data_IF_770458489114
#
_entry.id   IF_770458489114
#
_cell.length_a   1.000
_cell.length_b   1.000
_cell.length_c   1.000
_cell.angle_alpha   90.00
_cell.angle_beta   90.00
_cell.angle_gamma   90.00
#
_symmetry.space_group_name_H-M   'P 1'
#
loop_
_entity.id
_entity.type
_entity.pdbx_description
1 polymer ?
#
# COMPACT_ATOMS: atom_id res chain seq x y z
N UNK A 1 5.32 -42.21 -13.49
CA UNK A 1 6.73 -41.56 -13.28
C UNK A 1 6.15 -40.23 -14.81
N UNK A 2 6.62 -39.30 -14.23
CA UNK A 2 6.11 -38.16 -14.80
C UNK A 2 7.48 -36.93 -14.21
N UNK A 3 7.79 -36.17 -15.05
CA UNK A 3 8.82 -35.82 -15.55
C UNK A 3 9.24 -34.44 -15.07
N UNK A 4 10.24 -34.60 -14.08
CA UNK A 4 10.18 -32.94 -13.55
C UNK A 4 11.11 -32.14 -14.35
N UNK A 5 11.13 -31.08 -15.26
CA UNK A 5 11.84 -30.10 -15.79
C UNK A 5 12.21 -29.09 -14.78
N UNK A 6 13.30 -28.71 -14.33
CA UNK A 6 13.54 -27.41 -13.11
C UNK A 6 14.78 -26.71 -14.84
N UNK A 7 14.15 -25.42 -14.82
CA UNK A 7 14.93 -24.56 -15.56
C UNK A 7 15.97 -24.46 -14.34
N UNK A 8 17.17 -23.88 -15.31
CA UNK A 8 18.04 -23.52 -14.34
C UNK A 8 18.80 -21.92 -14.28
N UNK A 9 18.90 -21.92 -12.87
CA UNK A 9 19.61 -20.63 -12.51
C UNK A 9 20.55 -20.24 -13.91
N UNK A 10 20.27 -18.76 -14.31
CA UNK A 10 21.67 -18.19 -14.94
C UNK A 10 21.30 -16.29 -13.84
N UNK A 11 22.39 -16.61 -12.78
CA UNK A 11 23.13 -15.57 -12.16
C UNK A 11 23.57 -14.67 -13.05
N UNK A 12 23.26 -13.45 -13.31
CA UNK A 12 24.03 -12.36 -14.10
C UNK A 12 24.45 -11.11 -13.13
N UNK A 13 25.39 -10.88 -12.48
CA UNK A 13 25.84 -9.93 -11.68
C UNK A 13 26.74 -9.08 -12.93
N UNK A 14 26.19 -7.99 -12.95
CA UNK A 14 27.57 -7.05 -13.66
C UNK A 14 27.46 -6.15 -12.73
N UNK A 15 28.85 -5.80 -12.58
CA UNK A 15 29.31 -4.57 -11.24
C UNK A 15 29.74 -3.35 -12.07
N UNK A 16 29.41 -2.31 -11.33
CA UNK A 16 30.09 -0.89 -11.04
C UNK A 16 31.13 -0.49 -12.35
N UNK A 17 30.50 1.14 -12.43
CA UNK A 17 31.26 2.04 -12.47
C UNK A 17 30.42 3.56 -13.15
N UNK A 18 30.45 4.89 -12.87
CA UNK A 18 31.47 5.01 -12.54
C UNK A 18 30.93 7.16 -12.32
N UNK A 19 31.67 7.55 -11.47
CA UNK A 19 31.04 8.87 -11.19
C UNK A 19 31.49 10.07 -12.49
N UNK A 20 30.68 11.24 -12.95
CA UNK A 20 31.08 12.10 -13.25
C UNK A 20 30.45 13.75 -12.61
N UNK A 21 31.58 14.12 -11.81
CA UNK A 21 31.29 15.47 -11.77
C UNK A 21 31.91 16.11 -12.60
N UNK A 22 31.34 17.38 -13.43
CA UNK A 22 31.83 18.04 -14.19
C UNK A 22 31.36 19.39 -13.69
N UNK A 23 32.47 20.30 -13.74
CA UNK A 23 32.29 21.85 -12.92
C UNK A 23 31.63 22.15 -14.44
N UNK A 24 30.90 23.37 -13.76
CA UNK A 24 30.52 24.63 -15.18
C UNK A 24 30.53 26.07 -14.06
N UNK A 25 31.84 26.25 -13.79
CA UNK A 25 32.47 27.95 -13.96
C UNK A 25 31.90 28.54 -15.14
N UNK A 26 31.05 29.65 -14.42
CA UNK A 26 31.12 30.99 -15.30
C UNK A 26 30.80 32.18 -13.71
N UNK A 27 31.75 32.81 -13.82
CA UNK A 27 31.67 33.77 -12.74
C UNK A 27 30.58 34.89 -12.95
N UNK A 28 29.96 35.82 -12.23
CA UNK A 28 30.12 37.11 -11.78
C UNK A 28 29.10 37.83 -10.59
N UNK A 29 29.66 38.01 -9.39
CA UNK A 29 29.25 39.14 -8.78
C UNK A 29 28.10 39.11 -7.56
N UNK A 30 28.27 39.19 -6.70
CA UNK A 30 28.33 40.09 -5.99
C UNK A 30 28.20 39.83 -4.03
N UNK A 31 29.32 40.93 -3.55
CA UNK A 31 29.74 41.05 -2.66
C UNK A 31 28.65 40.52 -1.07
N UNK A 32 28.86 40.05 -0.28
CA UNK A 32 28.79 39.94 1.00
C UNK A 32 29.56 39.39 1.70
N UNK A 33 30.05 40.30 2.99
CA UNK A 33 30.89 39.69 4.30
C UNK A 33 30.49 39.08 5.51
N UNK A 34 30.85 38.12 5.99
CA UNK A 34 30.93 38.19 7.35
C UNK A 34 30.09 36.65 7.75
N UNK A 35 30.92 35.96 8.63
CA UNK A 35 30.60 35.08 9.82
C UNK A 35 29.47 33.96 9.77
N UNK A 36 30.46 32.80 9.60
CA UNK A 36 29.71 31.61 10.62
C UNK A 36 29.19 31.64 11.26
N UNK A 37 28.44 31.55 11.65
CA UNK A 37 27.52 31.03 13.50
C UNK A 37 27.12 29.66 13.65
N UNK A 38 27.81 29.17 13.91
CA UNK A 38 27.12 27.79 14.24
C UNK A 38 26.12 28.08 15.57
N UNK A 39 24.86 27.51 15.12
CA UNK A 39 23.74 27.31 16.35
C UNK A 39 23.35 26.38 16.40
N UNK A 40 22.96 25.24 17.00
CA UNK A 40 22.28 24.42 17.36
C UNK A 40 21.45 23.49 16.78
N UNK A 41 21.68 22.80 16.67
CA UNK A 41 20.74 21.40 16.23
C UNK A 41 19.40 21.37 17.10
N UNK A 42 18.29 21.79 16.62
CA UNK A 42 16.76 21.33 17.20
C UNK A 42 16.42 20.45 17.01
N UNK A 43 16.13 19.30 17.29
CA UNK A 43 15.07 18.55 16.93
C UNK A 43 13.85 18.87 17.71
N UNK A 44 13.30 19.24 16.53
CA UNK A 44 11.76 19.38 16.50
C UNK A 44 11.14 18.14 16.58
N UNK A 45 11.07 17.81 17.88
CA UNK A 45 10.51 16.86 18.50
C UNK A 45 8.49 17.98 18.43
N UNK A 46 8.61 17.83 17.03
CA UNK A 46 6.80 18.05 16.81
C UNK A 46 5.67 16.85 18.31
N UNK A 47 4.61 17.71 18.99
CA UNK A 47 4.43 16.68 19.74
C UNK A 47 3.48 16.04 18.66
N UNK A 48 3.51 14.90 18.28
CA UNK A 48 2.41 14.13 17.81
C UNK A 48 1.00 13.81 18.39
N UNK A 49 0.56 14.81 18.60
CA UNK A 49 -0.68 15.33 18.82
C UNK A 49 -1.97 15.53 18.41
N UNK A 50 -2.19 14.41 17.44
CA UNK A 50 -3.18 14.31 16.20
C UNK A 50 -3.87 13.23 16.35
N UNK A 51 -3.85 12.16 17.07
CA UNK A 51 -4.14 10.68 17.19
C UNK A 51 -6.03 10.90 16.62
N UNK A 52 -6.57 11.77 17.00
CA UNK A 52 -7.80 11.68 16.45
C UNK A 52 -8.37 11.89 15.57
N UNK A 53 -7.62 13.08 14.46
CA UNK A 53 -7.94 13.34 13.17
C UNK A 53 -7.12 11.84 12.37
N UNK A 54 -6.40 10.99 12.65
CA UNK A 54 -5.70 10.10 12.15
C UNK A 54 -6.64 8.50 12.23
N UNK A 55 -7.52 8.77 12.87
CA UNK A 55 -8.21 7.49 13.72
C UNK A 55 -9.16 8.07 12.87
N UNK A 56 -9.67 9.13 12.52
CA UNK A 56 -11.08 9.36 11.30
C UNK A 56 -10.63 8.88 9.88
N UNK A 57 -9.16 9.41 9.81
CA UNK A 57 -8.92 9.14 8.32
C UNK A 57 -8.86 7.89 8.27
N UNK A 58 -8.56 6.74 9.36
CA UNK A 58 -7.99 4.89 8.91
C UNK A 58 -9.80 4.68 8.79
N UNK A 59 -10.59 5.08 9.43
CA UNK A 59 -11.92 4.90 9.89
C UNK A 59 -12.61 5.27 8.42
N UNK A 60 -12.67 6.18 7.80
CA UNK A 60 -12.77 6.69 6.30
C UNK A 60 -12.79 5.29 5.65
N UNK A 61 -10.93 5.37 5.23
CA UNK A 61 -10.41 4.01 4.45
C UNK A 61 -11.12 2.82 4.72
N UNK A 62 -10.95 2.74 5.58
CA UNK A 62 -11.50 0.90 6.10
C UNK A 62 -13.01 0.85 5.72
N UNK A 63 -14.02 1.90 6.01
CA UNK A 63 -15.04 2.32 5.25
C UNK A 63 -15.68 1.89 3.45
N UNK A 64 -14.27 2.81 2.88
CA UNK A 64 -14.22 2.83 1.73
C UNK A 64 -14.05 1.28 1.02
N UNK A 65 -13.44 0.68 2.14
CA UNK A 65 -12.50 -0.77 1.46
C UNK A 65 -13.56 -1.70 2.06
N UNK A 66 -14.54 -1.34 2.91
CA UNK A 66 -15.73 -2.34 3.00
C UNK A 66 -16.35 -2.35 2.02
N UNK A 67 -17.09 -1.06 1.92
CA UNK A 67 -17.96 -0.86 0.41
C UNK A 67 -17.00 -1.29 -0.94
N UNK A 68 -16.07 -1.07 -1.31
CA UNK A 68 -15.76 -1.89 -2.30
C UNK A 68 -15.63 -3.13 -2.45
N UNK A 69 -15.43 -4.05 -1.55
CA UNK A 69 -16.03 -5.39 -0.80
C UNK A 69 -17.40 -5.76 -1.46
N UNK A 70 -18.20 -4.68 -0.61
CA UNK A 70 -19.46 -5.06 -0.50
C UNK A 70 -20.09 -5.02 -2.50
N UNK A 71 -19.52 -3.86 -2.69
CA UNK A 71 -20.18 -3.62 -4.68
C UNK A 71 -19.80 -4.81 -5.26
N UNK A 72 -18.72 -5.37 -4.70
CA UNK A 72 -18.22 -6.98 -5.56
C UNK A 72 -18.61 -8.36 -5.02
N UNK A 73 -19.01 -8.00 -4.43
CA UNK A 73 -20.11 -9.01 -3.67
C UNK A 73 -21.32 -9.03 -4.43
N UNK A 74 -21.88 -7.94 -4.71
CA UNK A 74 -23.68 -7.80 -5.27
C UNK A 74 -23.06 -7.84 -6.69
N UNK A 75 -22.32 -7.36 -7.48
CA UNK A 75 -22.05 -7.67 -8.89
C UNK A 75 -21.89 -8.86 -9.03
N UNK A 76 -21.31 -9.99 -8.43
CA UNK A 76 -21.08 -11.32 -8.56
C UNK A 76 -22.38 -12.25 -8.51
N UNK A 77 -23.20 -11.81 -7.76
CA UNK A 77 -24.79 -12.26 -7.64
C UNK A 77 -25.59 -11.96 -8.87
N UNK A 78 -24.96 -10.58 -9.74
CA UNK A 78 -25.85 -9.82 -11.02
C UNK A 78 -25.47 -10.61 -12.19
N UNK A 79 -24.90 -11.40 -12.37
CA UNK A 79 -23.68 -11.93 -13.31
C UNK A 79 -22.60 -11.36 -13.52
N UNK A 80 -21.61 -11.87 -13.26
CA UNK A 80 -19.89 -11.19 -13.21
C UNK A 80 -19.81 -10.87 -14.46
N UNK A 81 -19.46 -9.92 -15.43
CA UNK A 81 -18.36 -9.97 -16.60
C UNK A 81 -17.01 -9.50 -15.55
N UNK A 82 -16.49 -10.33 -16.44
CA UNK A 82 -15.05 -10.48 -15.97
C UNK A 82 -14.19 -9.11 -15.70
N UNK A 83 -14.34 -8.68 -16.37
CA UNK A 83 -14.21 -6.91 -16.85
C UNK A 83 -14.29 -6.22 -15.65
N UNK A 84 -15.47 -5.98 -15.09
CA UNK A 84 -16.08 -5.58 -13.92
C UNK A 84 -14.76 -6.06 -12.52
N UNK A 85 -14.93 -7.18 -12.58
CA UNK A 85 -14.04 -7.92 -11.50
C UNK A 85 -12.87 -7.05 -11.15
N UNK A 86 -12.14 -6.67 -12.63
CA UNK A 86 -10.82 -6.40 -12.36
C UNK A 86 -10.62 -5.29 -12.04
N UNK A 87 -11.44 -4.15 -12.68
CA UNK A 87 -11.84 -2.43 -12.40
C UNK A 87 -11.73 -2.53 -10.77
N UNK A 88 -13.16 -3.76 -9.69
CA UNK A 88 -12.94 -3.32 -8.73
C UNK A 88 -10.90 -4.16 -7.72
N UNK A 89 -10.81 -4.85 -8.33
CA UNK A 89 -9.53 -4.98 -7.69
C UNK A 89 -8.38 -4.13 -8.09
N UNK A 90 -8.68 -3.21 -8.73
CA UNK A 90 -7.63 -1.64 -8.86
C UNK A 90 -8.43 -0.99 -7.84
N UNK A 91 -9.52 -0.72 -7.55
CA UNK A 91 -9.70 0.33 -6.73
C UNK A 91 -10.10 -0.12 -5.50
N UNK A 92 -10.21 -1.60 -5.24
CA UNK A 92 -9.70 -2.04 -3.55
C UNK A 92 -8.48 -1.89 -3.31
N UNK A 93 -6.97 -1.79 -4.10
CA UNK A 93 -5.67 -1.70 -3.62
C UNK A 93 -5.96 -0.01 -3.81
N UNK A 94 -6.36 0.94 -4.53
CA UNK A 94 -6.29 2.39 -4.32
C UNK A 94 -6.68 2.53 -2.70
N UNK A 95 -7.60 2.02 -2.51
CA UNK A 95 -8.73 2.83 -1.29
C UNK A 95 -7.73 2.08 0.08
N UNK A 96 -7.29 1.05 -0.15
CA UNK A 96 -6.42 0.02 0.80
C UNK A 96 -5.17 1.56 1.07
N UNK A 97 -4.34 1.51 -0.10
CA UNK A 97 -2.90 1.93 -0.45
C UNK A 97 -3.38 3.34 0.49
N UNK A 98 -4.04 3.98 0.46
CA UNK A 98 -4.59 5.44 0.91
C UNK A 98 -4.65 5.84 2.99
N UNK A 99 -4.61 4.53 3.20
CA UNK A 99 -4.64 4.42 5.05
C UNK A 99 -3.37 2.96 5.27
N UNK A 100 -2.80 2.33 4.54
CA UNK A 100 -1.93 1.10 4.40
C UNK A 100 -0.96 1.52 5.21
N UNK A 101 0.08 2.70 5.15
CA UNK A 101 1.02 2.96 5.97
C UNK A 101 1.23 3.45 7.52
N UNK A 102 -0.24 4.29 7.43
CA UNK A 102 -0.71 4.53 8.38
C UNK A 102 -1.26 3.17 9.41
N UNK A 103 -1.88 2.22 8.93
CA UNK A 103 -2.70 1.25 9.50
C UNK A 103 -1.22 0.20 10.29
N UNK A 104 0.07 -0.06 8.83
CA UNK A 104 1.43 -0.34 8.79
C UNK A 104 1.82 0.22 10.68
N UNK A 105 2.39 1.30 10.72
CA UNK A 105 2.58 2.28 11.65
C UNK A 105 2.04 1.76 13.13
N UNK A 106 0.51 1.89 12.86
CA UNK A 106 0.42 1.91 14.24
C UNK A 106 -0.88 0.41 14.62
N UNK A 107 -1.06 -0.40 13.85
CA UNK A 107 -2.43 -1.63 14.40
C UNK A 107 -1.14 -2.66 13.19
N UNK A 108 -0.01 -3.18 13.48
CA UNK A 108 1.13 -3.60 12.75
C UNK A 108 0.71 -5.35 12.66
N UNK A 109 0.05 -5.58 13.69
CA UNK A 109 -0.70 -7.27 13.54
C UNK A 109 -2.09 -7.13 12.67
N UNK A 110 -2.93 -6.37 12.98
CA UNK A 110 -4.21 -6.04 12.04
C UNK A 110 -3.59 -5.64 10.67
N UNK A 111 -2.77 -4.55 10.47
CA UNK A 111 -2.14 -4.61 9.13
C UNK A 111 -2.10 -6.18 8.46
N UNK A 112 -1.04 -6.77 9.35
CA UNK A 112 -0.35 -8.25 8.90
C UNK A 112 -1.81 -9.41 8.47
N UNK A 113 -2.85 -9.20 9.41
CA UNK A 113 -4.05 -9.61 9.74
C UNK A 113 -4.74 -9.69 8.27
N UNK A 114 -4.95 -8.24 8.02
CA UNK A 114 -6.07 -7.81 7.02
C UNK A 114 -4.58 -8.35 5.12
N UNK A 115 -3.98 -7.66 5.36
CA UNK A 115 -2.70 -8.19 4.00
C UNK A 115 -3.07 -9.43 3.58
N UNK A 116 -3.25 -10.44 4.73
CA UNK A 116 -2.80 -12.11 4.45
C UNK A 116 -4.73 -12.63 3.28
N UNK A 117 -5.64 -11.46 3.44
CA UNK A 117 -6.37 -11.52 2.48
C UNK A 117 -7.29 -11.36 1.72
N UNK A 118 -6.50 -9.71 2.08
CA UNK A 118 -6.68 -8.15 0.84
C UNK A 118 -5.89 -8.88 -0.13
N UNK A 119 -4.55 -8.92 -0.27
CA UNK A 119 -3.79 -8.98 -1.26
C UNK A 119 -4.22 -10.15 -2.21
N UNK A 120 -4.32 -11.42 -1.52
CA UNK A 120 -4.84 -12.66 -2.37
C UNK A 120 -6.09 -12.42 -3.21
N UNK A 121 -7.05 -11.18 -2.79
CA UNK A 121 -8.24 -10.97 -2.85
C UNK A 121 -7.97 -9.86 -4.29
N UNK A 122 -7.13 -8.97 -3.75
CA UNK A 122 -6.98 -8.01 -5.26
C UNK A 122 -6.05 -8.93 -6.02
N UNK A 123 -4.75 -9.58 -5.65
CA UNK A 123 -4.21 -10.63 -7.01
C UNK A 123 -5.35 -11.43 -7.73
N UNK A 124 -6.75 -12.10 -6.92
CA UNK A 124 -7.26 -13.18 -7.90
C UNK A 124 -8.14 -11.94 -8.39
N UNK A 125 -8.96 -11.21 -8.46
CA UNK A 125 -9.65 -10.19 -9.03
C UNK A 125 -9.08 -9.37 -9.89
N UNK A 126 -7.56 -9.56 -10.22
CA UNK A 126 -6.69 -8.72 -11.30
C UNK A 126 -6.31 -9.60 -12.07
N UNK A 127 -6.38 -11.08 -12.54
CA UNK A 127 -6.56 -11.55 -13.27
C UNK A 127 -7.21 -11.65 -14.56
N UNK A 128 -6.75 -12.38 -15.75
CA UNK A 128 -7.95 -11.96 -17.29
C UNK A 128 -8.80 -13.21 -17.10
N UNK A 129 -8.79 -14.10 -16.15
CA UNK A 129 -9.98 -14.79 -15.85
C UNK A 129 -9.93 -15.25 -14.24
N UNK A 130 -10.76 -14.40 -13.25
CA UNK A 130 -10.51 -14.67 -11.96
C UNK A 130 -11.58 -15.81 -11.59
N UNK A 131 -11.32 -16.27 -10.69
CA UNK A 131 -11.81 -17.75 -9.96
C UNK A 131 -12.52 -17.28 -8.91
N UNK A 132 -13.85 -16.99 -9.08
CA UNK A 132 -14.93 -16.09 -8.09
C UNK A 132 -15.18 -17.03 -6.96
N UNK A 133 -15.22 -18.37 -7.09
CA UNK A 133 -15.16 -18.84 -5.82
C UNK A 133 -14.30 -18.53 -5.16
N UNK A 134 -12.78 -17.95 -5.06
CA UNK A 134 -11.70 -17.54 -4.47
C UNK A 134 -12.06 -16.21 -3.97
N UNK A 135 -12.31 -15.02 -4.81
CA UNK A 135 -12.95 -13.68 -4.95
C UNK A 135 -13.86 -13.94 -4.05
N UNK A 136 -14.92 -14.82 -3.68
CA UNK A 136 -15.79 -14.47 -2.76
C UNK A 136 -15.20 -14.84 -1.27
N UNK A 137 -14.50 -16.15 -1.22
CA UNK A 137 -14.10 -16.43 -0.13
C UNK A 137 -13.09 -15.90 0.40
N UNK A 138 -11.68 -15.01 -0.19
CA UNK A 138 -11.08 -14.04 0.09
C UNK A 138 -11.73 -12.52 0.32
N UNK A 139 -13.03 -12.30 -0.17
CA UNK A 139 -13.69 -10.94 0.57
C UNK A 139 -14.51 -11.31 1.68
N UNK A 140 -14.95 -12.19 1.83
CA UNK A 140 -15.57 -12.97 3.16
C UNK A 140 -14.18 -12.70 4.52
N UNK A 141 -13.50 -13.28 3.98
CA UNK A 141 -12.58 -13.50 4.86
C UNK A 141 -12.14 -11.61 5.21
N UNK A 142 -11.52 -10.84 4.29
CA UNK A 142 -11.11 -9.58 4.43
C UNK A 142 -12.38 -8.64 5.36
N UNK A 143 -13.57 -8.82 4.49
CA UNK A 143 -14.59 -8.04 5.51
C UNK A 143 -14.59 -8.21 6.63
N UNK A 144 -14.52 -9.35 7.46
CA UNK A 144 -14.77 -10.00 8.48
C UNK A 144 -13.63 -9.14 9.42
N UNK A 145 -12.26 -9.25 8.85
CA UNK A 145 -10.60 -8.47 9.96
C UNK A 145 -11.36 -7.44 9.33
N UNK A 146 -11.81 -6.67 8.23
CA UNK A 146 -11.74 -5.12 8.77
C UNK A 146 -13.09 -4.87 9.37
N UNK A 147 -13.75 -5.07 10.13
CA UNK A 147 -15.07 -5.03 10.49
C UNK A 147 -14.65 -4.95 12.21
N UNK A 148 -13.65 -6.07 12.05
CA UNK A 148 -13.20 -6.70 13.22
C UNK A 148 -12.01 -5.00 13.89
N UNK A 149 -11.26 -4.64 12.58
CA UNK A 149 -10.34 -3.84 12.68
C UNK A 149 -10.82 -2.88 12.89
N UNK A 150 -11.75 -2.32 12.25
CA UNK A 150 -12.92 -0.52 12.89
C UNK A 150 -13.30 -0.58 14.15
N UNK A 151 -14.07 -1.88 14.20
CA UNK A 151 -14.44 -1.97 15.89
C UNK A 151 -13.53 -1.71 17.32
N UNK A 152 -12.28 -1.92 16.34
CA UNK A 152 -10.93 -1.24 17.06
C UNK A 152 -10.15 0.04 17.09
N UNK A 153 -10.49 0.70 16.10
CA UNK A 153 -10.31 2.24 16.15
C UNK A 153 -11.21 3.13 16.57
N UNK A 154 -12.53 2.59 16.65
CA UNK A 154 -13.72 3.50 17.08
C UNK A 154 -13.73 3.14 18.78
N UNK A 155 -12.92 2.79 19.46
CA UNK A 155 -12.85 2.25 20.98
C UNK A 155 -11.70 3.58 21.40
#
# INVERSE_FOLDING_TARGET
>A
MKNIIFPSILFGILLLGGCSFGPNHNDQAERGNASEDIETMKPSHTPEGDNDGQSTGILDGVQKVLLTIKETEQMMERSAQTKTVNEFGSRLEEEWDTIEKTVEKRFPEDYISIEKSLYPLIAEMKKTTPDLAKVKNFSEQTKAKLEQFKGKVEK
#
